data_IF_131537289843
#
_entry.id   IF_131537289843
#
_cell.length_a   1.000
_cell.length_b   1.000
_cell.length_c   1.000
_cell.angle_alpha   90.00
_cell.angle_beta   90.00
_cell.angle_gamma   90.00
#
_symmetry.space_group_name_H-M   'P 1'
#
loop_
_entity.id
_entity.type
_entity.pdbx_description
1 polymer ?
#
# COMPACT_ATOMS: atom_id res chain seq x y z
N UNK A 1 -21.40 -7.42 34.61
CA UNK A 1 -22.05 -6.88 33.84
C UNK A 1 -21.45 -7.26 32.58
N UNK A 2 -22.15 -8.04 31.78
CA UNK A 2 -21.56 -8.05 30.79
C UNK A 2 -21.88 -7.32 29.35
N UNK A 3 -21.25 -6.46 28.80
CA UNK A 3 -21.62 -5.74 27.60
C UNK A 3 -20.91 -6.67 26.21
N UNK A 4 -21.96 -7.54 26.17
CA UNK A 4 -21.57 -7.83 24.58
C UNK A 4 -21.65 -7.17 23.10
N UNK A 5 -20.35 -6.48 22.87
CA UNK A 5 -20.17 -5.15 22.19
C UNK A 5 -20.47 -6.35 20.14
N UNK A 6 -21.76 -6.63 20.13
CA UNK A 6 -21.89 -6.99 18.52
C UNK A 6 -20.99 -6.24 17.39
N UNK A 7 -19.81 -6.49 17.30
CA UNK A 7 -19.18 -6.21 15.78
C UNK A 7 -20.56 -6.53 14.87
N UNK A 8 -20.97 -4.78 14.54
CA UNK A 8 -21.50 -4.67 13.48
C UNK A 8 -20.76 -5.21 12.27
N UNK A 9 -21.32 -6.10 11.41
CA UNK A 9 -20.58 -6.43 9.73
C UNK A 9 -19.83 -5.17 9.48
N UNK A 10 -18.58 -5.16 9.25
CA UNK A 10 -17.25 -4.48 8.97
C UNK A 10 -17.79 -4.88 7.55
N UNK A 11 -18.28 -4.19 6.40
CA UNK A 11 -17.95 -4.32 5.04
C UNK A 11 -17.15 -4.96 4.49
N UNK A 12 -17.40 -5.61 3.89
CA UNK A 12 -16.01 -6.68 3.01
C UNK A 12 -14.73 -5.31 1.84
N UNK A 13 -14.19 -4.91 3.02
CA UNK A 13 -12.89 -3.97 2.08
C UNK A 13 -12.80 -4.67 1.05
N UNK A 14 -13.26 -4.43 -0.25
CA UNK A 14 -13.14 -4.93 -1.25
C UNK A 14 -12.91 -6.58 -1.90
N UNK A 15 -13.78 -7.32 -2.15
CA UNK A 15 -13.32 -8.82 -2.43
C UNK A 15 -12.20 -9.34 -3.46
N UNK A 16 -11.48 -8.04 -4.07
CA UNK A 16 -10.29 -8.04 -4.66
C UNK A 16 -9.19 -8.05 -4.50
N UNK A 17 -8.19 -9.00 -4.79
CA UNK A 17 -7.19 -8.06 -4.35
C UNK A 17 -6.19 -7.27 -4.90
N UNK A 18 -5.43 -5.89 -4.74
CA UNK A 18 -4.83 -5.22 -5.23
C UNK A 18 -2.88 -4.95 -4.64
N UNK A 19 -2.14 -4.94 -6.20
CA UNK A 19 -0.89 -4.26 -6.15
C UNK A 19 -0.54 -3.24 -5.98
N UNK A 20 0.19 -2.79 -5.00
CA UNK A 20 0.22 -1.42 -4.06
C UNK A 20 1.71 -1.29 -4.71
N UNK A 21 1.61 -0.07 -5.28
CA UNK A 21 3.09 0.33 -5.87
C UNK A 21 3.51 1.58 -5.11
N UNK A 22 4.91 1.45 -3.92
CA UNK A 22 5.34 2.98 -3.76
C UNK A 22 5.80 3.86 -4.23
N UNK A 23 6.23 4.98 -4.77
CA UNK A 23 7.14 5.86 -5.17
C UNK A 23 7.62 6.13 -5.22
N UNK A 24 9.12 6.79 -5.17
CA UNK A 24 10.04 7.54 -3.85
C UNK A 24 9.46 8.91 -4.42
N UNK A 25 9.44 9.59 -3.14
CA UNK A 25 9.49 11.47 -3.55
C UNK A 25 7.80 11.13 -3.22
N UNK A 26 8.33 11.99 -2.03
CA UNK A 26 7.00 12.87 -2.29
C UNK A 26 7.25 14.49 -1.50
N UNK A 27 6.63 15.91 -1.80
CA UNK A 27 6.80 17.07 -2.05
C UNK A 27 6.00 17.69 -0.56
N UNK A 28 5.26 16.38 -0.13
CA UNK A 28 4.42 17.50 1.68
C UNK A 28 5.46 17.01 2.32
N UNK A 29 5.01 17.70 3.49
CA UNK A 29 6.23 17.39 4.92
C UNK A 29 5.01 17.36 6.18
N UNK A 30 4.02 16.22 6.27
CA UNK A 30 2.99 15.66 7.12
C UNK A 30 3.40 15.52 8.39
N UNK A 31 3.01 16.09 9.39
CA UNK A 31 4.01 15.76 11.16
C UNK A 31 4.07 14.16 11.19
N UNK A 32 3.19 13.52 10.47
CA UNK A 32 2.86 12.04 10.95
C UNK A 32 2.99 11.46 9.65
N UNK A 33 4.02 11.75 8.75
CA UNK A 33 4.40 10.94 7.31
C UNK A 33 4.70 9.21 7.83
N UNK A 34 4.17 8.65 7.36
CA UNK A 34 4.12 6.91 7.61
C UNK A 34 5.06 6.21 6.92
N UNK A 35 5.41 6.99 6.14
CA UNK A 35 6.84 6.51 5.02
C UNK A 35 7.54 7.43 5.01
N UNK A 36 8.64 8.49 5.91
CA UNK A 36 9.45 9.51 6.09
C UNK A 36 10.89 9.18 5.26
N UNK A 37 11.18 8.28 5.17
CA UNK A 37 12.28 7.61 4.03
C UNK A 37 11.88 7.58 2.49
N UNK A 38 10.54 7.97 2.21
CA UNK A 38 9.87 7.90 0.88
C UNK A 38 9.97 9.47 0.52
N UNK A 39 9.96 10.33 1.81
CA UNK A 39 9.78 12.09 1.39
C UNK A 39 11.30 12.26 0.42
N UNK A 40 12.59 12.16 -0.04
CA UNK A 40 13.52 12.61 -0.90
C UNK A 40 13.08 12.12 -2.14
N UNK A 41 13.79 12.66 -3.13
CA UNK A 41 12.93 12.37 -4.22
C UNK A 41 14.21 11.59 -4.99
N UNK A 42 15.18 11.37 -4.79
CA UNK A 42 16.24 10.10 -4.49
C UNK A 42 16.14 9.28 -3.77
N UNK A 43 16.16 8.01 -4.25
CA UNK A 43 16.53 6.53 -3.68
C UNK A 43 15.20 6.17 -4.90
N UNK A 44 14.98 4.82 -3.85
CA UNK A 44 14.18 3.25 -4.58
C UNK A 44 14.74 2.56 -5.77
N UNK A 45 14.46 2.02 -6.55
CA UNK A 45 14.21 1.43 -7.65
C UNK A 45 14.02 1.76 -9.19
N UNK A 46 14.86 2.18 -10.35
CA UNK A 46 14.23 2.46 -11.40
C UNK A 46 13.81 1.11 -11.78
N UNK A 47 12.69 1.20 -12.69
CA UNK A 47 12.56 0.11 -12.99
C UNK A 47 11.30 0.17 -14.39
N UNK A 48 11.80 -0.04 -15.42
CA UNK A 48 10.67 -0.31 -16.57
C UNK A 48 9.42 -0.61 -16.59
N UNK A 49 8.52 0.20 -17.25
CA UNK A 49 6.93 -0.30 -17.02
C UNK A 49 6.98 -1.75 -17.53
N UNK A 50 7.15 -2.35 -18.47
CA UNK A 50 7.28 -3.80 -18.99
C UNK A 50 7.88 -4.49 -17.84
N UNK A 51 8.83 -4.55 -16.68
CA UNK A 51 9.38 -5.29 -15.62
C UNK A 51 8.49 -5.15 -14.36
N UNK A 52 7.47 -3.73 -14.21
CA UNK A 52 7.16 -3.91 -13.54
C UNK A 52 5.54 -4.45 -13.91
N UNK A 53 4.89 -4.44 -14.65
CA UNK A 53 3.94 -5.26 -15.04
C UNK A 53 3.95 -6.64 -15.27
N UNK A 54 5.19 -7.16 -15.24
CA UNK A 54 5.56 -8.55 -15.17
C UNK A 54 5.75 -9.08 -13.79
N UNK A 55 6.16 -7.99 -13.13
CA UNK A 55 6.01 -8.23 -11.28
C UNK A 55 4.21 -8.19 -10.85
N UNK A 56 3.81 -7.57 -11.34
CA UNK A 56 2.26 -7.76 -11.13
C UNK A 56 1.81 -9.10 -11.68
N UNK A 57 1.99 -9.47 -12.54
CA UNK A 57 1.24 -10.52 -13.23
C UNK A 57 1.61 -11.83 -12.75
N UNK A 58 3.07 -12.16 -12.03
CA UNK A 58 3.60 -13.11 -11.39
C UNK A 58 3.69 -13.22 -9.68
N UNK A 59 2.40 -12.09 -9.51
CA UNK A 59 2.51 -11.88 -7.91
C UNK A 59 1.95 -13.05 -7.66
N UNK A 60 1.64 -13.74 -6.59
CA UNK A 60 0.47 -15.05 -6.16
C UNK A 60 0.01 -14.61 -4.91
N UNK A 61 -1.43 -14.76 -4.61
CA UNK A 61 -2.07 -14.91 -3.03
C UNK A 61 -1.38 -16.09 -2.77
N UNK A 62 -0.72 -16.39 -1.89
CA UNK A 62 -0.61 -17.62 -0.49
C UNK A 62 -1.51 -17.91 0.13
#
# INVERSE_FOLDING_TARGET
>A
MPLTYTHTLLKPASLVLRFAIWVQGCPLRCPSCMTPAALPESGGELMTISKLAQRILLSQTN
#
